data_IF_933412191218
#
_entry.id   IF_933412191218
#
_cell.length_a   1.000
_cell.length_b   1.000
_cell.length_c   1.000
_cell.angle_alpha   90.00
_cell.angle_beta   90.00
_cell.angle_gamma   90.00
#
_symmetry.space_group_name_H-M   'P 1'
#
loop_
_entity.id
_entity.type
_entity.pdbx_description
1 polymer ?
#
# COMPACT_ATOMS: atom_id res chain seq x y z
N UNK A 1 -28.47 -0.68 -11.54
CA UNK A 1 -28.73 -0.63 -9.93
C UNK A 1 -29.11 -2.22 -9.55
N UNK A 2 -27.91 -2.83 -9.41
CA UNK A 2 -28.39 -4.69 -9.27
C UNK A 2 -29.75 -4.94 -8.55
N UNK A 3 -30.58 -5.49 -9.00
CA UNK A 3 -31.76 -6.31 -9.14
C UNK A 3 -31.81 -7.01 -7.45
N UNK A 4 -30.69 -7.22 -6.86
CA UNK A 4 -30.54 -7.69 -5.66
C UNK A 4 -31.42 -7.15 -4.51
N UNK A 5 -32.43 -7.89 -3.66
CA UNK A 5 -32.67 -7.07 -2.75
C UNK A 5 -31.54 -7.33 -1.61
N UNK A 6 -31.34 -5.69 -1.02
CA UNK A 6 -30.92 -5.56 0.03
C UNK A 6 -30.64 -6.31 1.04
N UNK A 7 -32.15 -6.71 1.68
CA UNK A 7 -32.65 -7.53 2.70
C UNK A 7 -32.13 -9.05 2.45
N UNK A 8 -32.00 -9.30 1.23
CA UNK A 8 -31.41 -11.11 1.27
C UNK A 8 -30.10 -10.76 1.56
N UNK A 9 -29.03 -9.94 1.05
CA UNK A 9 -27.58 -9.88 1.08
C UNK A 9 -27.59 -9.84 2.54
N UNK A 10 -28.52 -8.87 3.44
CA UNK A 10 -28.08 -8.47 4.79
C UNK A 10 -28.38 -9.98 5.63
N UNK A 11 -29.63 -10.44 5.11
CA UNK A 11 -30.04 -11.76 5.96
C UNK A 11 -29.38 -12.27 5.82
N UNK A 12 -28.65 -13.19 4.73
CA UNK A 12 -28.20 -14.13 4.22
C UNK A 12 -26.16 -13.97 5.18
N UNK A 13 -25.77 -12.75 5.44
CA UNK A 13 -24.63 -12.13 6.19
C UNK A 13 -24.79 -12.62 7.61
N UNK A 14 -25.84 -12.27 7.86
CA UNK A 14 -26.42 -11.98 9.43
C UNK A 14 -26.64 -13.54 9.67
N UNK A 15 -27.22 -14.42 9.01
CA UNK A 15 -27.21 -15.81 9.09
C UNK A 15 -26.12 -17.05 9.43
N UNK A 16 -24.94 -16.56 8.66
CA UNK A 16 -23.72 -16.96 8.58
C UNK A 16 -22.31 -15.79 9.13
N UNK A 17 -22.44 -15.16 9.72
CA UNK A 17 -21.97 -14.28 10.64
C UNK A 17 -21.23 -15.13 11.79
N UNK A 18 -21.69 -16.15 12.61
CA UNK A 18 -21.09 -16.51 13.44
C UNK A 18 -19.84 -17.97 12.71
N UNK A 19 -20.21 -18.27 11.35
CA UNK A 19 -19.59 -19.47 11.48
C UNK A 19 -18.14 -18.79 10.52
N UNK A 20 -18.67 -17.87 10.00
CA UNK A 20 -17.73 -16.76 9.72
C UNK A 20 -16.33 -16.01 10.20
N UNK A 21 -16.78 -15.61 11.70
CA UNK A 21 -16.04 -15.33 12.70
C UNK A 21 -15.34 -16.43 13.29
N UNK A 22 -15.87 -17.50 13.63
CA UNK A 22 -15.36 -18.68 13.60
C UNK A 22 -14.36 -19.27 12.87
N UNK A 23 -14.32 -19.16 11.64
CA UNK A 23 -13.38 -19.36 10.64
C UNK A 23 -12.38 -18.33 10.81
N UNK A 24 -12.38 -17.20 10.40
CA UNK A 24 -11.53 -16.20 10.47
C UNK A 24 -10.51 -16.61 11.94
N UNK A 25 -11.33 -16.57 12.82
CA UNK A 25 -10.12 -16.66 14.33
C UNK A 25 -9.74 -18.16 13.43
N UNK A 26 -9.95 -19.16 13.25
CA UNK A 26 -9.13 -20.23 12.89
C UNK A 26 -7.91 -20.04 12.34
N UNK A 27 -8.12 -18.93 11.08
CA UNK A 27 -6.88 -18.11 9.95
C UNK A 27 -6.15 -17.72 11.19
N UNK A 28 -6.84 -16.30 12.19
CA UNK A 28 -5.85 -15.81 12.67
C UNK A 28 -4.88 -16.24 14.00
N UNK A 29 -5.19 -18.03 14.69
CA UNK A 29 -4.30 -18.44 15.20
C UNK A 29 -3.06 -19.00 14.50
N UNK A 30 -3.24 -19.06 13.43
CA UNK A 30 -1.69 -19.40 12.26
C UNK A 30 -1.06 -18.04 12.36
N UNK A 31 0.15 -18.22 12.99
CA UNK A 31 1.09 -16.98 12.84
C UNK A 31 2.27 -16.68 11.63
N UNK A 32 1.76 -16.76 10.96
CA UNK A 32 2.15 -16.82 9.51
C UNK A 32 3.12 -15.62 9.33
N UNK A 33 4.31 -15.21 10.06
CA UNK A 33 5.10 -14.39 10.54
C UNK A 33 6.26 -14.67 8.91
N UNK A 34 6.16 -13.74 8.28
CA UNK A 34 6.89 -13.80 6.60
C UNK A 34 8.37 -13.35 7.21
N UNK A 35 8.72 -12.35 7.97
CA UNK A 35 9.74 -11.58 8.60
C UNK A 35 11.13 -12.85 8.99
N UNK A 36 10.47 -13.71 9.98
CA UNK A 36 10.88 -14.90 10.98
C UNK A 36 10.92 -16.31 10.71
N UNK A 37 11.82 -17.30 10.02
CA UNK A 37 12.29 -18.12 9.20
C UNK A 37 11.85 -19.15 10.16
N UNK A 38 11.77 -19.50 11.37
CA UNK A 38 11.23 -20.17 12.41
C UNK A 38 9.96 -20.30 11.68
N UNK A 39 9.10 -19.46 11.37
CA UNK A 39 7.59 -19.20 10.97
C UNK A 39 6.95 -19.64 9.97
N UNK A 40 8.31 -19.95 8.83
CA UNK A 40 7.93 -20.64 7.72
C UNK A 40 7.07 -21.81 7.06
N UNK A 41 6.82 -22.90 8.30
CA UNK A 41 5.77 -23.60 8.29
C UNK A 41 4.58 -23.23 8.81
N UNK A 42 4.31 -22.10 9.08
CA UNK A 42 3.07 -21.55 9.47
C UNK A 42 2.89 -20.67 8.38
N UNK A 43 3.38 -19.95 8.11
CA UNK A 43 3.66 -19.57 6.76
C UNK A 43 2.81 -20.23 5.39
N UNK A 44 3.10 -21.56 5.48
CA UNK A 44 3.25 -22.31 4.52
C UNK A 44 1.41 -23.11 4.90
N UNK A 45 1.33 -23.30 6.66
CA UNK A 45 0.19 -23.38 7.29
C UNK A 45 -1.16 -22.34 6.87
N UNK A 46 -1.04 -21.27 6.81
CA UNK A 46 -1.57 -20.08 6.31
C UNK A 46 -2.14 -20.15 5.09
N UNK A 47 -1.46 -20.55 4.12
CA UNK A 47 -1.55 -21.00 2.75
C UNK A 47 -1.97 -22.02 2.34
N UNK A 48 -2.06 -23.22 2.96
CA UNK A 48 -2.80 -24.52 2.93
C UNK A 48 -4.26 -24.26 3.12
N UNK A 49 -4.31 -23.56 4.70
CA UNK A 49 -5.65 -23.23 5.35
C UNK A 49 -6.42 -22.70 4.51
N UNK A 50 -5.82 -21.33 3.51
CA UNK A 50 -6.90 -20.86 2.69
C UNK A 50 -7.48 -21.05 1.39
N UNK A 51 -6.34 -22.17 1.22
CA UNK A 51 -6.40 -23.17 -0.22
C UNK A 51 -7.80 -23.92 -0.09
N UNK A 52 -7.42 -24.04 1.35
CA UNK A 52 -9.03 -25.24 1.81
C UNK A 52 -10.37 -24.72 2.02
N UNK A 53 -9.91 -23.47 2.76
CA UNK A 53 -11.28 -22.78 2.84
C UNK A 53 -12.03 -22.02 1.43
N UNK A 54 -11.02 -21.46 0.56
CA UNK A 54 -11.53 -21.01 -0.36
C UNK A 54 -12.30 -22.30 -1.11
N UNK A 55 -11.88 -23.50 -1.18
CA UNK A 55 -12.21 -24.64 -1.70
C UNK A 55 -13.91 -25.01 -1.37
N UNK A 56 -14.02 -24.75 -0.05
CA UNK A 56 -14.65 -24.93 0.90
C UNK A 56 -16.00 -24.00 0.62
N UNK A 57 -15.46 -22.62 0.34
CA UNK A 57 -16.26 -21.64 -0.12
C UNK A 57 -17.21 -21.79 -1.64
N UNK A 58 -16.66 -22.55 -2.20
CA UNK A 58 -17.50 -22.90 -3.18
C UNK A 58 -16.23 -22.64 -4.64
N UNK A 59 -15.03 -22.41 -4.48
CA UNK A 59 -13.89 -22.11 -5.82
C UNK A 59 -13.77 -23.29 -6.32
N UNK A 60 -14.19 -23.76 -7.91
CA UNK A 60 -13.79 -24.79 -8.43
C UNK A 60 -12.11 -25.23 -8.38
N UNK A 61 -11.20 -23.91 -8.75
CA UNK A 61 -9.93 -24.02 -8.76
C UNK A 61 -8.96 -23.42 -7.54
N UNK A 62 -8.41 -24.05 -6.44
CA UNK A 62 -7.51 -23.77 -5.81
C UNK A 62 -6.04 -24.27 -5.67
N UNK A 63 -5.06 -23.54 -5.58
CA UNK A 63 -3.63 -23.60 -5.59
C UNK A 63 -2.94 -22.91 -4.86
N UNK A 64 -1.76 -24.14 -4.19
CA UNK A 64 -0.61 -22.92 -3.84
C UNK A 64 0.13 -23.44 -4.17
N UNK A 65 0.68 -21.69 -4.61
CA UNK A 65 1.62 -21.82 -5.12
C UNK A 65 3.23 -21.58 -5.03
N UNK A 66 4.02 -22.02 -4.82
CA UNK A 66 5.12 -22.22 -4.58
C UNK A 66 6.27 -20.81 -5.02
N UNK A 67 6.94 -20.24 -4.53
CA UNK A 67 8.04 -19.11 -4.60
C UNK A 67 9.43 -19.76 -3.95
N UNK A 68 10.34 -18.91 -4.38
CA UNK A 68 11.43 -18.93 -4.02
C UNK A 68 11.63 -18.43 -2.73
N UNK A 69 10.33 -17.73 -2.07
CA UNK A 69 10.16 -17.52 -0.41
C UNK A 69 9.16 -18.50 -0.25
N UNK A 70 8.02 -17.31 0.39
CA UNK A 70 6.47 -18.20 1.15
C UNK A 70 5.57 -18.11 -0.22
N UNK A 71 4.64 -19.00 -0.01
CA UNK A 71 3.64 -19.85 -1.20
C UNK A 71 2.94 -18.63 -1.41
N UNK A 72 1.92 -18.47 -2.12
CA UNK A 72 0.92 -17.33 -2.62
C UNK A 72 0.11 -18.13 -3.13
N UNK A 73 -1.40 -18.22 -2.80
CA UNK A 73 -2.40 -19.05 -2.96
C UNK A 73 -3.34 -18.34 -4.14
N UNK A 74 -3.59 -18.95 -4.90
CA UNK A 74 -4.41 -18.59 -6.27
C UNK A 74 -5.85 -19.53 -6.14
N UNK A 75 -7.19 -18.72 -6.07
CA UNK A 75 -8.17 -19.34 -6.55
C UNK A 75 -8.83 -18.80 -7.77
N UNK A 76 -9.86 -19.42 -8.47
CA UNK A 76 -10.54 -19.22 -9.26
C UNK A 76 -11.81 -19.45 -9.41
N UNK A 77 -13.01 -18.91 -9.77
CA UNK A 77 -14.19 -19.06 -9.72
C UNK A 77 -14.80 -18.58 -11.11
N UNK A 78 -14.94 -19.13 -12.42
CA UNK A 78 -15.27 -18.45 -13.69
C UNK A 78 -16.89 -18.08 -13.56
N UNK A 79 -17.59 -17.09 -13.96
CA UNK A 79 -18.95 -16.34 -14.17
C UNK A 79 -19.25 -17.83 -14.95
N UNK A 80 -20.94 -17.88 -14.93
CA UNK A 80 -21.50 -18.30 -16.45
C UNK A 80 -21.98 -17.86 -17.45
N UNK A 81 -21.64 -16.31 -17.43
CA UNK A 81 -21.65 -15.67 -18.48
C UNK A 81 -20.18 -15.55 -19.15
N UNK A 82 -19.58 -15.39 -20.04
CA UNK A 82 -18.72 -15.94 -20.88
C UNK A 82 -17.72 -14.84 -21.50
N UNK A 83 -18.90 -13.28 -20.92
CA UNK A 83 -18.46 -12.20 -21.53
C UNK A 83 -18.50 -11.09 -20.39
N UNK A 84 -18.17 -11.76 -18.96
CA UNK A 84 -18.47 -11.04 -17.91
C UNK A 84 -16.88 -10.67 -17.57
N UNK A 85 -16.62 -9.44 -17.08
CA UNK A 85 -15.35 -9.11 -16.85
C UNK A 85 -14.50 -10.53 -15.92
N UNK A 86 -13.63 -10.36 -16.03
CA UNK A 86 -12.27 -10.66 -15.12
C UNK A 86 -11.58 -9.35 -13.88
N UNK A 87 -12.15 -10.65 -12.58
CA UNK A 87 -11.75 -9.13 -11.79
C UNK A 87 -11.04 -10.32 -10.65
N UNK A 88 -9.88 -9.86 -10.20
CA UNK A 88 -8.16 -10.54 -9.68
C UNK A 88 -8.57 -9.61 -8.47
N UNK A 89 -8.64 -10.43 -7.18
CA UNK A 89 -9.01 -9.66 -5.88
C UNK A 89 -7.23 -9.77 -5.35
N UNK A 90 -6.55 -9.37 -5.10
CA UNK A 90 -5.13 -9.22 -4.41
C UNK A 90 -5.05 -9.15 -3.29
N UNK A 91 -4.54 -9.52 -1.97
CA UNK A 91 -4.16 -9.35 -0.54
C UNK A 91 -2.85 -10.48 -0.14
N UNK A 92 -2.63 -10.08 1.42
CA UNK A 92 -1.77 -11.00 1.72
C UNK A 92 -2.59 -12.12 2.98
N UNK A 93 -1.15 -13.04 3.34
CA UNK A 93 -1.91 -14.02 4.10
C UNK A 93 -0.91 -14.34 5.65
N UNK A 94 0.50 -13.78 4.96
CA UNK A 94 1.62 -13.49 6.37
C UNK A 94 1.20 -12.13 7.11
N UNK A 95 1.77 -12.33 8.33
CA UNK A 95 1.57 -11.00 9.34
C UNK A 95 2.69 -10.28 10.02
N UNK A 96 2.98 -9.21 10.50
CA UNK A 96 4.17 -8.82 11.11
C UNK A 96 4.31 -9.47 12.25
N UNK A 97 5.56 -9.68 12.82
CA UNK A 97 5.55 -9.76 14.48
C UNK A 97 4.69 -9.32 15.13
N UNK A 98 4.56 -10.32 16.01
CA UNK A 98 3.71 -10.29 17.45
C UNK A 98 4.35 -10.85 18.62
N UNK A 99 4.47 -10.19 19.77
CA UNK A 99 4.56 -11.45 20.79
C UNK A 99 3.71 -10.57 21.95
N UNK A 100 3.63 -11.30 23.36
CA UNK A 100 3.02 -10.38 24.39
C UNK A 100 4.00 -9.15 24.86
N UNK A 101 5.27 -9.07 25.28
CA UNK A 101 6.31 -8.21 25.65
C UNK A 101 6.39 -7.47 24.40
N UNK A 102 5.85 -7.21 23.23
CA UNK A 102 5.68 -5.90 22.99
C UNK A 102 3.93 -4.79 23.26
N UNK A 103 3.78 -5.08 23.83
CA UNK A 103 2.83 -5.01 25.02
C UNK A 103 1.78 -5.08 24.64
N UNK A 104 0.89 -6.18 24.18
CA UNK A 104 -0.47 -6.71 24.10
C UNK A 104 -1.32 -6.88 25.03
N UNK A 105 -2.11 -6.80 25.21
CA UNK A 105 -3.07 -7.13 26.09
C UNK A 105 -3.46 -8.58 26.56
N UNK A 106 -3.41 -9.14 25.14
CA UNK A 106 -3.95 -10.62 24.89
C UNK A 106 -2.77 -11.35 24.28
N UNK A 107 -2.90 -12.41 24.16
CA UNK A 107 -1.91 -13.15 23.24
C UNK A 107 -2.48 -12.41 21.87
N UNK A 108 -1.17 -12.38 20.84
CA UNK A 108 -1.39 -11.55 19.09
C UNK A 108 -2.45 -13.08 18.46
N UNK A 109 -1.64 -14.04 18.49
CA UNK A 109 -2.55 -15.06 17.80
C UNK A 109 -3.43 -15.74 18.31
N UNK A 110 -4.03 -15.60 19.73
CA UNK A 110 -5.44 -15.96 20.04
C UNK A 110 -6.54 -14.42 20.41
N UNK A 111 -7.36 -14.97 19.01
CA UNK A 111 -8.47 -13.72 18.93
C UNK A 111 -9.15 -13.43 19.73
N UNK A 112 -9.78 -12.28 20.42
CA UNK A 112 -10.55 -12.53 21.42
C UNK A 112 -11.48 -11.12 20.81
N UNK A 113 -12.69 -11.25 21.06
CA UNK A 113 -13.95 -10.48 20.93
C UNK A 113 -14.29 -9.74 22.20
N UNK A 114 -13.77 -8.63 21.88
CA UNK A 114 -14.69 -7.98 23.33
C UNK A 114 -15.63 -6.80 22.39
N UNK A 115 -16.95 -6.58 22.40
CA UNK A 115 -17.14 -5.68 22.05
C UNK A 115 -17.69 -5.85 20.96
N UNK A 116 -17.47 -5.04 19.93
CA UNK A 116 -17.40 -4.61 18.62
C UNK A 116 -16.25 -5.09 17.72
N UNK A 117 -15.01 -5.56 19.09
CA UNK A 117 -13.80 -5.32 18.09
C UNK A 117 -13.61 -7.07 18.23
N UNK A 118 -12.79 -7.58 17.01
CA UNK A 118 -12.07 -8.46 17.15
C UNK A 118 -10.37 -8.19 17.50
N UNK A 119 -9.62 -8.40 18.52
CA UNK A 119 -8.20 -8.45 18.46
C UNK A 119 -7.68 -9.21 18.22
N UNK A 120 -6.80 -9.35 17.62
CA UNK A 120 -5.53 -9.87 17.06
C UNK A 120 -4.34 -9.71 16.18
N UNK A 121 -3.27 -10.33 15.94
CA UNK A 121 -2.55 -9.73 15.05
C UNK A 121 -2.99 -10.57 13.68
N UNK A 122 -3.21 -9.81 12.26
CA UNK A 122 -4.21 -9.92 10.97
C UNK A 122 -5.22 -10.16 10.96
N UNK A 123 -5.52 -9.25 12.01
CA UNK A 123 -7.21 -9.10 12.04
C UNK A 123 -7.86 -8.23 10.92
N UNK A 124 -6.63 -6.84 11.15
CA UNK A 124 -7.47 -5.69 10.17
C UNK A 124 -6.29 -6.26 8.88
N UNK A 125 -5.02 -6.75 9.17
CA UNK A 125 -4.03 -6.44 8.09
C UNK A 125 -3.21 -7.73 7.60
N UNK A 126 -3.74 -8.73 6.57
CA UNK A 126 -4.54 -8.61 6.01
C UNK A 126 -5.93 -9.35 5.87
N UNK A 127 -5.54 -10.45 6.86
CA UNK A 127 -6.18 -12.00 6.82
C UNK A 127 -7.74 -11.63 6.93
N UNK A 128 -8.34 -10.35 7.75
CA UNK A 128 -9.56 -10.08 7.77
C UNK A 128 -9.98 -9.38 6.10
N UNK A 129 -9.28 -8.98 5.82
CA UNK A 129 -9.75 -7.75 4.51
C UNK A 129 -10.21 -8.92 3.52
N UNK A 130 -8.91 -9.65 3.08
CA UNK A 130 -8.65 -10.98 2.24
C UNK A 130 -9.97 -12.21 2.51
N UNK A 131 -10.64 -12.31 4.03
CA UNK A 131 -11.50 -13.12 4.13
C UNK A 131 -12.97 -12.78 3.55
N UNK A 132 -13.16 -11.29 4.13
CA UNK A 132 -14.81 -11.11 3.68
C UNK A 132 -15.24 -11.30 2.55
N UNK A 133 -14.29 -11.04 1.34
CA UNK A 133 -14.91 -11.84 0.25
C UNK A 133 -15.39 -13.44 0.42
N UNK A 134 -15.09 -13.97 1.02
CA UNK A 134 -15.43 -15.28 1.23
C UNK A 134 -17.26 -15.34 1.34
N UNK A 135 -17.45 -14.69 2.28
CA UNK A 135 -18.81 -14.61 2.87
C UNK A 135 -19.28 -13.46 1.66
N UNK A 136 -18.53 -12.24 1.01
CA UNK A 136 -19.59 -11.72 0.21
C UNK A 136 -19.60 -12.03 -0.96
N UNK A 137 -18.73 -13.35 -1.31
CA UNK A 137 -19.13 -13.79 -2.51
C UNK A 137 -20.58 -14.92 -2.30
N UNK A 138 -20.59 -15.37 -1.53
CA UNK A 138 -21.83 -16.56 -1.31
C UNK A 138 -22.92 -15.71 -1.05
N UNK A 139 -23.23 -14.25 -0.06
CA UNK A 139 -24.43 -13.66 -0.26
C UNK A 139 -24.48 -13.33 -1.00
N UNK A 140 -23.71 -12.80 -2.31
CA UNK A 140 -24.55 -12.48 -3.89
C UNK A 140 -24.40 -13.53 -4.53
N UNK A 141 -24.07 -14.69 -4.18
CA UNK A 141 -24.95 -16.12 -4.75
C UNK A 141 -25.98 -16.10 -4.36
N UNK A 142 -26.22 -16.59 -3.24
CA UNK A 142 -27.70 -16.53 -2.64
C UNK A 142 -28.32 -15.26 -2.92
N UNK A 143 -28.40 -14.18 -2.28
CA UNK A 143 -29.73 -13.26 -2.74
C UNK A 143 -29.22 -13.08 -4.13
N UNK A 144 -28.84 -13.44 -5.34
CA UNK A 144 -29.04 -13.56 -6.87
C UNK A 144 -29.47 -14.67 -7.22
N UNK A 145 -29.44 -15.92 -6.65
CA UNK A 145 -29.98 -17.22 -7.17
C UNK A 145 -29.25 -18.03 -7.88
N UNK A 146 -27.62 -17.18 -8.31
CA UNK A 146 -26.85 -17.41 -9.09
C UNK A 146 -26.34 -18.71 -8.70
N UNK A 147 -25.44 -19.60 -9.85
CA UNK A 147 -24.73 -20.79 -9.28
C UNK A 147 -22.78 -20.34 -9.60
N UNK A 148 -22.72 -19.19 -10.37
CA UNK A 148 -21.76 -18.80 -10.05
C UNK A 148 -21.07 -16.97 -10.01
N UNK A 149 -20.35 -16.77 -9.39
CA UNK A 149 -20.42 -14.92 -9.11
C UNK A 149 -20.68 -14.54 -10.74
N UNK A 150 -21.15 -13.12 -10.59
CA UNK A 150 -21.31 -12.50 -12.10
C UNK A 150 -20.24 -12.05 -12.59
N UNK A 151 -19.13 -12.07 -12.28
CA UNK A 151 -17.84 -11.47 -12.94
C UNK A 151 -16.72 -13.57 -12.65
N UNK A 152 -15.69 -13.29 -13.60
CA UNK A 152 -14.46 -14.30 -13.63
C UNK A 152 -13.98 -13.92 -12.27
N UNK A 153 -14.38 -14.33 -11.15
CA UNK A 153 -13.60 -14.14 -10.11
C UNK A 153 -12.36 -14.96 -9.89
N UNK A 154 -10.98 -14.18 -10.00
CA UNK A 154 -9.84 -14.68 -9.19
C UNK A 154 -9.41 -13.97 -8.07
N UNK A 155 -8.46 -14.64 -7.10
CA UNK A 155 -7.76 -14.27 -5.88
C UNK A 155 -6.74 -14.58 -6.08
N UNK A 156 -5.52 -13.97 -5.89
CA UNK A 156 -3.74 -14.06 -5.49
C UNK A 156 -3.71 -13.52 -4.36
N UNK A 157 -3.55 -14.16 -3.20
CA UNK A 157 -2.64 -14.07 -1.94
C UNK A 157 -1.59 -14.11 -1.86
N UNK A 158 -0.37 -13.15 -1.64
CA UNK A 158 0.98 -13.71 -1.33
C UNK A 158 1.00 -14.03 0.26
N UNK A 159 2.35 -14.37 0.28
CA UNK A 159 2.60 -14.94 1.67
C UNK A 159 4.06 -13.70 2.16
N UNK A 160 3.94 -12.59 1.03
CA UNK A 160 5.73 -12.10 1.88
C UNK A 160 5.45 -10.38 1.84
N UNK A 161 4.47 -10.02 1.65
CA UNK A 161 4.05 -8.51 1.84
C UNK A 161 5.04 -8.09 2.57
N UNK A 162 4.28 -8.36 3.94
CA UNK A 162 5.21 -8.28 5.36
C UNK A 162 6.72 -7.95 5.27
N UNK A 163 7.08 -8.31 4.17
CA UNK A 163 8.89 -8.60 3.76
C UNK A 163 9.25 -8.10 2.39
N UNK A 164 8.21 -7.31 2.10
CA UNK A 164 8.50 -6.36 1.09
C UNK A 164 8.20 -7.21 -0.29
N UNK A 165 7.76 -8.17 -0.38
CA UNK A 165 7.06 -8.65 -1.58
C UNK A 165 8.06 -9.32 -2.87
N UNK A 166 9.49 -9.17 -2.06
CA UNK A 166 10.86 -9.34 -3.21
C UNK A 166 10.65 -10.75 -3.83
N UNK A 167 9.70 -11.29 -3.64
CA UNK A 167 9.58 -12.59 -5.52
C UNK A 167 8.35 -12.39 -5.73
N UNK A 168 7.06 -11.27 -5.85
CA UNK A 168 5.72 -11.20 -5.89
C UNK A 168 5.96 -10.83 -7.82
N UNK A 169 6.29 -9.60 -7.89
CA UNK A 169 6.45 -9.11 -9.19
C UNK A 169 7.09 -10.23 -10.13
N UNK A 170 8.08 -11.04 -10.25
CA UNK A 170 8.26 -11.97 -11.09
C UNK A 170 7.55 -13.27 -10.57
N UNK A 171 6.60 -13.67 -9.82
CA UNK A 171 5.47 -14.63 -9.91
C UNK A 171 4.62 -13.63 -10.61
N UNK A 172 3.79 -12.49 -10.60
CA UNK A 172 3.07 -12.47 -11.51
C UNK A 172 3.55 -12.14 -12.78
N UNK A 173 4.73 -12.20 -13.37
CA UNK A 173 5.33 -11.84 -14.61
C UNK A 173 5.26 -13.54 -14.77
N UNK A 174 5.30 -14.55 -13.91
CA UNK A 174 5.57 -16.09 -14.55
C UNK A 174 3.97 -16.22 -14.55
N UNK A 175 3.17 -16.30 -13.78
CA UNK A 175 1.71 -16.43 -13.84
C UNK A 175 0.99 -15.25 -14.83
N UNK A 176 1.50 -14.54 -15.43
CA UNK A 176 0.48 -13.49 -16.25
C UNK A 176 -0.70 -14.06 -17.08
N UNK A 177 -0.15 -14.91 -17.37
CA UNK A 177 -1.46 -15.86 -18.56
C UNK A 177 -2.65 -16.25 -17.46
N UNK A 178 -2.23 -16.96 -16.38
CA UNK A 178 -3.15 -17.24 -15.26
C UNK A 178 -3.89 -15.69 -14.36
N UNK A 179 -2.97 -14.91 -14.80
CA UNK A 179 -3.71 -13.45 -13.42
C UNK A 179 -4.37 -12.53 -14.33
N UNK A 180 -4.43 -12.50 -15.85
CA UNK A 180 -5.19 -11.73 -16.81
C UNK A 180 -6.22 -11.53 -16.33
N UNK A 181 -6.64 -10.09 -15.63
CA UNK A 181 -7.76 -9.50 -15.15
C UNK A 181 -7.92 -8.00 -15.72
N UNK A 182 -9.48 -8.12 -16.45
CA UNK A 182 -9.76 -6.76 -16.44
C UNK A 182 -9.84 -5.80 -15.85
N UNK A 183 -9.96 -6.10 -14.55
CA UNK A 183 -9.57 -4.88 -13.19
C UNK A 183 -9.07 -6.02 -11.93
N UNK A 184 -8.02 -5.31 -11.25
CA UNK A 184 -7.92 -5.36 -10.19
C UNK A 184 -8.37 -5.06 -9.08
N UNK A 185 -8.32 -5.54 -7.57
CA UNK A 185 -8.65 -5.09 -6.43
C UNK A 185 -7.83 -5.45 -5.44
N UNK A 186 -7.15 -4.38 -4.84
CA UNK A 186 -6.03 -4.94 -4.02
C UNK A 186 -7.06 -4.61 -2.26
N UNK A 187 -7.01 -5.71 -1.96
CA UNK A 187 -7.83 -5.95 -0.29
C UNK A 187 -7.29 -5.33 0.44
N UNK A 188 -6.19 -4.26 0.66
CA UNK A 188 -5.56 -4.00 2.05
C UNK A 188 -5.39 -2.55 1.71
N UNK A 189 -6.37 -1.75 2.20
CA UNK A 189 -6.46 -0.54 2.27
C UNK A 189 -7.23 0.27 3.94
N UNK A 190 -7.14 1.64 3.80
CA UNK A 190 -7.68 1.96 5.04
C UNK A 190 -8.74 2.83 4.36
N UNK A 191 -10.06 3.23 4.98
CA UNK A 191 -10.90 4.22 5.12
C UNK A 191 -10.93 5.23 5.77
N UNK A 192 -10.88 6.31 5.52
CA UNK A 192 -10.66 7.63 6.52
C UNK A 192 -10.84 7.36 7.88
N UNK A 193 -11.89 7.12 8.26
CA UNK A 193 -12.30 6.40 9.75
C UNK A 193 -13.87 5.66 9.54
N UNK A 194 -14.53 5.40 11.04
CA UNK A 194 -15.01 4.15 11.27
C UNK A 194 -16.86 5.01 10.28
N UNK A 195 -16.83 5.97 10.85
CA UNK A 195 -17.86 7.00 10.18
C UNK A 195 -17.61 7.77 8.36
N UNK A 196 -17.16 7.91 7.92
CA UNK A 196 -16.48 8.20 6.66
C UNK A 196 -15.21 7.35 6.20
N UNK A 197 -16.57 6.28 4.79
CA UNK A 197 -15.92 5.15 4.14
C UNK A 197 -15.54 6.21 3.20
N UNK A 198 -13.96 5.76 2.83
CA UNK A 198 -13.48 6.25 1.25
C UNK A 198 -13.06 5.43 0.74
N UNK A 199 -12.81 5.42 -0.76
CA UNK A 199 -11.99 4.30 -2.29
C UNK A 199 -10.63 5.24 -2.00
N UNK A 200 -9.37 4.89 -2.00
CA UNK A 200 -8.09 5.20 -2.68
C UNK A 200 -8.39 5.15 -3.55
N UNK A 201 -7.57 6.21 -4.44
CA UNK A 201 -7.67 6.05 -6.29
C UNK A 201 -6.43 6.18 -6.61
N UNK A 202 -5.42 6.34 -5.84
CA UNK A 202 -3.84 5.99 -5.94
C UNK A 202 -3.08 6.12 -4.82
N UNK A 203 -1.67 5.27 -5.32
CA UNK A 203 -0.78 5.40 -4.30
C UNK A 203 0.58 5.94 -4.60
N UNK A 204 1.15 6.45 -3.91
CA UNK A 204 2.47 6.86 -4.06
C UNK A 204 3.85 6.07 -4.65
N UNK A 205 4.90 6.31 -5.90
CA UNK A 205 5.83 5.53 -5.52
C UNK A 205 6.83 5.99 -4.66
N UNK A 206 7.79 4.59 -5.22
CA UNK A 206 9.40 5.49 -4.24
C UNK A 206 10.44 5.26 -4.77
N UNK A 207 11.40 6.31 -4.55
CA UNK A 207 12.73 5.69 -5.39
C UNK A 207 13.53 6.24 -3.86
N UNK A 208 14.81 5.29 -4.15
CA UNK A 208 15.54 5.75 -2.63
C UNK A 208 17.29 5.50 -3.18
N UNK A 209 17.91 6.40 -2.63
CA UNK A 209 19.10 6.46 -3.15
C UNK A 209 20.36 6.91 -1.95
N UNK A 210 21.37 6.30 -2.02
CA UNK A 210 22.67 6.87 -1.12
C UNK A 210 24.04 7.17 -1.89
N UNK A 211 24.02 8.45 -1.90
CA UNK A 211 25.41 9.54 -2.18
C UNK A 211 26.40 9.05 -1.80
N UNK A 212 27.45 8.96 -1.96
CA UNK A 212 28.98 8.35 -1.10
C UNK A 212 30.42 9.27 -1.66
N UNK A 213 29.91 10.40 -1.00
CA UNK A 213 31.20 11.57 -1.39
C UNK A 213 32.50 11.01 -0.95
N UNK A 214 33.43 11.27 -1.54
CA UNK A 214 35.05 10.94 -1.59
C UNK A 214 36.05 12.24 -1.55
N UNK A 215 36.45 12.83 -1.06
CA UNK A 215 37.51 13.68 -1.02
C UNK A 215 39.12 12.75 -1.05
N UNK A 216 39.82 13.69 -0.01
CA UNK A 216 40.84 13.23 0.01
C UNK A 216 41.01 11.85 0.96
N UNK A 217 42.38 10.46 0.70
CA UNK A 217 42.29 9.60 0.75
C UNK A 217 42.18 9.30 2.47
N UNK A 218 42.48 10.23 2.89
CA UNK A 218 42.34 10.56 5.04
C UNK A 218 41.77 11.46 5.12
N UNK A 219 41.31 11.65 6.38
CA UNK A 219 41.09 12.82 6.89
C UNK A 219 42.69 13.57 7.19
N UNK A 220 42.42 14.61 6.75
CA UNK A 220 43.50 16.09 7.05
C UNK A 220 43.34 17.19 8.06
N UNK A 221 44.26 17.74 8.07
CA UNK A 221 44.02 19.15 9.21
C UNK A 221 43.60 19.78 8.43
N UNK A 222 42.19 20.44 9.24
CA UNK A 222 41.53 21.51 8.65
C UNK A 222 42.01 23.00 8.80
N UNK A 223 43.22 23.36 9.67
CA UNK A 223 44.13 24.33 9.71
C UNK A 223 44.87 24.54 8.94
N UNK A 224 45.26 23.12 8.02
CA UNK A 224 46.05 23.08 7.26
C UNK A 224 46.00 23.41 5.92
N UNK A 225 45.16 22.73 5.73
CA UNK A 225 44.35 22.08 3.98
C UNK A 225 43.07 23.22 3.43
N UNK A 226 42.53 23.65 5.39
CA UNK A 226 40.91 23.94 5.19
C UNK A 226 41.17 25.56 4.22
N UNK A 227 40.23 25.55 2.80
CA UNK A 227 40.03 26.59 1.78
C UNK A 227 41.06 26.44 0.69
N UNK A 228 41.85 25.30 0.46
CA UNK A 228 42.55 24.58 -0.16
C UNK A 228 41.77 23.65 -0.98
N UNK A 229 41.40 22.26 0.15
CA UNK A 229 41.01 20.85 -0.22
C UNK A 229 39.63 21.28 0.00
N UNK A 230 38.75 20.46 -1.27
CA UNK A 230 37.58 20.29 -1.34
C UNK A 230 36.82 19.13 0.04
N UNK A 231 35.89 19.62 0.54
CA UNK A 231 35.39 19.07 2.12
C UNK A 231 33.73 18.36 1.51
N UNK A 232 34.26 17.10 1.32
CA UNK A 232 33.10 16.08 1.16
C UNK A 232 31.84 16.57 2.13
N UNK A 233 31.62 17.21 3.31
CA UNK A 233 30.54 16.72 4.70
C UNK A 233 30.24 18.44 3.65
N UNK A 234 30.94 19.39 3.16
CA UNK A 234 30.17 21.02 2.95
C UNK A 234 29.88 20.38 0.99
N UNK A 235 30.44 19.46 0.73
CA UNK A 235 29.54 19.14 -0.43
C UNK A 235 28.30 18.81 -0.47
N UNK A 236 27.99 17.38 0.68
CA UNK A 236 27.22 17.18 1.20
C UNK A 236 25.70 17.71 1.34
N UNK A 237 26.28 19.06 2.08
CA UNK A 237 25.95 19.84 2.67
C UNK A 237 25.11 20.98 1.82
N UNK A 238 25.80 21.13 0.41
CA UNK A 238 24.92 21.71 -0.62
C UNK A 238 24.50 21.14 -1.21
N UNK A 239 24.43 19.94 -1.42
CA UNK A 239 23.11 19.23 -2.08
C UNK A 239 21.81 19.30 -1.50
N UNK A 240 22.07 18.92 -0.13
CA UNK A 240 21.20 18.92 0.78
C UNK A 240 20.34 20.33 0.49
N UNK A 241 20.83 21.24 0.54
CA UNK A 241 20.41 22.56 0.68
C UNK A 241 19.91 22.96 -0.75
N UNK A 242 20.22 22.58 -1.56
CA UNK A 242 19.80 22.90 -3.04
C UNK A 242 18.50 21.65 -3.80
N UNK A 243 18.17 20.55 -2.64
CA UNK A 243 17.55 19.66 -2.73
C UNK A 243 16.07 20.69 -3.04
N UNK A 244 15.56 21.30 -2.53
CA UNK A 244 14.20 22.00 -2.53
C UNK A 244 14.79 23.75 -2.43
N UNK A 245 13.83 24.64 -3.56
CA UNK A 245 13.74 26.07 -3.66
C UNK A 245 13.26 26.49 -2.53
N UNK A 246 12.93 28.15 -2.62
CA UNK A 246 12.56 28.63 -2.06
C UNK A 246 11.49 28.76 -1.37
N UNK A 247 10.60 27.87 -2.08
CA UNK A 247 8.96 27.42 -2.15
C UNK A 247 8.69 26.14 -1.66
N UNK A 248 9.99 25.25 -1.10
CA UNK A 248 9.68 24.10 -0.68
C UNK A 248 9.45 22.82 -2.30
N UNK A 249 9.85 23.74 -3.64
CA UNK A 249 8.98 22.68 -4.65
C UNK A 249 11.20 21.83 -4.62
N UNK A 250 10.43 20.53 -5.38
CA UNK A 250 12.03 19.58 -5.08
C UNK A 250 12.52 20.12 -6.37
N UNK A 251 13.97 20.65 -6.36
CA UNK A 251 15.06 21.86 -7.02
C UNK A 251 15.59 20.49 -8.18
N UNK A 252 14.93 19.57 -8.37
CA UNK A 252 16.08 18.70 -9.61
C UNK A 252 15.54 19.28 -11.07
N UNK A 253 16.36 19.49 -11.62
CA UNK A 253 15.61 20.13 -12.78
C UNK A 253 14.85 18.63 -13.31
N UNK A 254 13.72 18.66 -13.97
CA UNK A 254 12.96 17.50 -14.69
C UNK A 254 12.28 16.91 -13.96
N UNK A 255 12.58 16.68 -12.75
CA UNK A 255 11.59 16.25 -11.21
C UNK A 255 10.07 16.24 -11.18
N UNK A 256 9.44 17.31 -12.05
CA UNK A 256 8.08 17.75 -11.93
C UNK A 256 7.54 17.07 -13.70
N UNK A 257 8.75 16.19 -14.70
CA UNK A 257 8.41 16.18 -15.82
C UNK A 257 7.29 14.52 -16.27
N UNK A 258 6.33 14.63 -16.76
CA UNK A 258 5.18 13.91 -16.98
C UNK A 258 4.62 13.46 -15.77
N UNK A 259 3.87 14.58 -14.65
CA UNK A 259 3.31 13.97 -13.80
C UNK A 259 1.44 14.74 -13.68
N UNK A 260 0.99 13.65 -13.54
CA UNK A 260 -0.44 13.54 -13.63
C UNK A 260 -1.03 15.09 -12.43
N UNK A 261 -1.67 16.43 -13.14
CA UNK A 261 -1.85 17.21 -12.09
C UNK A 261 -3.41 16.36 -11.35
N UNK A 262 -3.84 17.34 -10.16
CA UNK A 262 -4.85 17.05 -9.85
C UNK A 262 -5.96 18.18 -10.83
N UNK A 263 -6.99 17.66 -10.83
CA UNK A 263 -7.81 18.07 -11.66
C UNK A 263 -8.70 19.03 -10.23
N UNK A 264 -9.50 19.97 -10.57
CA UNK A 264 -10.38 20.90 -9.82
C UNK A 264 -11.64 19.83 -8.78
N UNK A 265 -11.87 19.36 -9.57
CA UNK A 265 -12.89 18.38 -8.69
C UNK A 265 -12.29 17.08 -7.66
N UNK A 266 -10.85 16.43 -8.43
CA UNK A 266 -9.98 15.98 -7.33
C UNK A 266 -9.75 16.98 -5.90
N UNK A 267 -9.23 18.26 -6.26
CA UNK A 267 -9.55 18.95 -5.01
C UNK A 267 -10.28 19.56 -4.08
N UNK A 268 -11.41 19.71 -4.95
CA UNK A 268 -12.83 19.93 -4.33
C UNK A 268 -13.45 18.59 -3.14
N UNK A 269 -13.06 17.41 -4.08
CA UNK A 269 -13.21 16.03 -3.15
C UNK A 269 -12.16 16.19 -1.98
N UNK A 270 -10.61 16.49 -2.13
CA UNK A 270 -9.88 16.11 -0.79
C UNK A 270 -10.31 17.45 0.05
N UNK A 271 -10.82 18.80 -0.40
CA UNK A 271 -11.70 19.09 0.29
C UNK A 271 -12.37 18.70 1.46
N UNK A 272 -13.27 18.23 0.87
CA UNK A 272 -14.54 17.48 1.45
C UNK A 272 -14.09 16.49 2.72
N UNK A 273 -13.04 16.06 2.68
CA UNK A 273 -12.50 15.05 4.00
C UNK A 273 -12.71 16.21 5.31
N UNK A 274 -12.84 15.42 6.29
CA UNK A 274 -12.82 15.51 7.86
C UNK A 274 -11.45 16.19 8.37
N UNK A 275 -10.40 16.75 7.48
CA UNK A 275 -9.28 16.76 8.28
C UNK A 275 -8.96 18.06 8.98
N UNK A 276 -8.87 17.64 10.45
CA UNK A 276 -8.34 18.64 11.05
C UNK A 276 -6.64 18.56 11.16
N UNK A 277 -5.85 19.18 10.48
CA UNK A 277 -4.34 19.33 10.30
C UNK A 277 -3.43 19.79 11.66
N UNK A 278 -4.44 20.00 13.07
CA UNK A 278 -3.69 20.30 14.05
C UNK A 278 -3.64 19.25 15.14
N UNK A 279 -4.90 18.55 14.72
CA UNK A 279 -5.11 17.31 14.95
C UNK A 279 -3.87 16.15 14.30
N UNK A 280 -3.55 16.47 13.11
CA UNK A 280 -2.42 15.09 12.07
C UNK A 280 -1.07 15.71 12.83
N UNK A 281 -0.73 16.90 13.31
CA UNK A 281 0.10 17.29 13.70
C UNK A 281 0.67 17.00 15.08
N UNK A 282 -0.72 16.91 16.04
CA UNK A 282 -0.77 15.94 17.03
C UNK A 282 0.33 14.55 17.00
N UNK A 283 -0.50 13.96 16.25
CA UNK A 283 0.31 12.68 15.56
C UNK A 283 1.41 12.10 15.11
N UNK A 284 2.08 13.57 14.79
CA UNK A 284 2.96 13.62 13.77
C UNK A 284 3.91 14.22 15.16
N UNK A 285 3.68 14.29 16.22
CA UNK A 285 4.37 15.28 17.42
C UNK A 285 4.89 16.72 16.66
N UNK A 286 4.61 17.31 16.05
CA UNK A 286 5.38 18.36 15.32
C UNK A 286 4.16 19.61 15.64
N UNK A 287 4.86 21.00 15.23
CA UNK A 287 4.69 22.00 15.78
C UNK A 287 3.63 22.90 14.20
N UNK A 288 4.25 22.12 13.13
CA UNK A 288 3.64 23.02 12.34
C UNK A 288 3.97 22.26 11.23
N UNK A 289 3.11 22.66 9.94
CA UNK A 289 3.62 21.91 8.51
C UNK A 289 4.37 23.27 7.44
N UNK A 290 5.30 22.46 6.57
CA UNK A 290 6.35 22.97 5.88
C UNK A 290 5.47 22.05 4.43
N UNK A 291 5.83 22.89 3.71
CA UNK A 291 6.00 21.85 1.85
C UNK A 291 5.67 23.12 0.74
N UNK A 292 5.64 22.37 -0.20
CA UNK A 292 5.60 22.95 -1.30
C UNK A 292 3.99 24.56 -1.11
N UNK A 293 4.61 25.45 -1.92
CA UNK A 293 3.69 26.79 -1.36
C UNK A 293 2.40 26.84 -2.48
N UNK A 294 1.69 26.88 -1.71
CA UNK A 294 -0.09 26.48 -2.86
C UNK A 294 -1.10 25.43 -2.83
N UNK A 295 -0.10 24.63 -1.97
CA UNK A 295 -0.51 22.96 -1.67
C UNK A 295 -1.28 22.64 -0.23
N UNK A 296 -2.30 22.14 -0.14
CA UNK A 296 -2.86 21.94 1.11
C UNK A 296 -1.85 20.99 1.82
N UNK A 297 -2.35 20.25 3.21
CA UNK A 297 -1.41 18.83 3.41
C UNK A 297 -1.75 17.64 2.82
N UNK A 298 -3.30 17.65 2.70
CA UNK A 298 -3.57 16.79 1.49
C UNK A 298 -3.18 16.47 0.49
N UNK A 299 -3.14 17.63 -0.41
CA UNK A 299 -2.22 17.51 -1.91
C UNK A 299 -0.92 17.51 -1.80
N UNK A 300 -0.37 18.01 -0.75
CA UNK A 300 1.21 17.15 -0.29
C UNK A 300 1.95 15.84 -0.41
N UNK A 301 0.83 15.44 0.62
CA UNK A 301 0.87 13.86 1.16
C UNK A 301 0.50 13.18 -0.12
N UNK A 302 -0.52 13.51 -0.97
CA UNK A 302 -1.04 12.53 -1.60
C UNK A 302 -0.91 12.53 -3.04
N UNK A 303 -0.75 13.63 -3.65
CA UNK A 303 -0.57 13.88 -4.96
C UNK A 303 0.55 15.16 -5.54
N UNK A 304 1.32 15.57 -4.84
CA UNK A 304 2.89 16.17 -5.10
C UNK A 304 3.92 15.29 -4.33
N UNK A 305 5.00 14.61 -5.62
CA UNK A 305 6.13 13.79 -5.40
C UNK A 305 6.99 14.99 -4.28
N UNK A 306 7.93 13.91 -3.17
CA UNK A 306 8.43 14.79 -2.74
C UNK A 306 10.01 14.22 -2.72
N UNK A 307 10.84 14.96 -1.92
CA UNK A 307 12.26 14.19 -1.72
C UNK A 307 12.62 14.84 -0.35
N UNK A 308 13.20 13.84 0.49
CA UNK A 308 13.30 13.75 1.61
C UNK A 308 14.58 13.37 2.09
N UNK A 309 15.49 14.13 3.06
CA UNK A 309 16.63 13.32 3.07
C UNK A 309 16.62 12.74 4.93
N UNK A 310 16.89 11.22 4.80
CA UNK A 310 16.49 10.47 5.68
C UNK A 310 17.85 10.14 6.23
N UNK A 311 18.71 10.42 5.30
CA UNK A 311 20.29 10.95 6.64
C UNK A 311 21.40 11.59 5.64
N UNK A 312 22.53 11.95 6.82
CA UNK A 312 23.73 13.13 6.29
C UNK A 312 24.83 13.22 6.79
N UNK A 313 25.33 12.53 7.02
CA UNK A 313 27.17 12.38 7.62
C UNK A 313 28.13 12.53 6.93
N UNK A 314 29.39 12.93 7.77
CA UNK A 314 30.53 12.83 7.35
C UNK A 314 31.57 13.25 8.85
N UNK A 315 33.13 12.87 8.66
CA UNK A 315 33.75 13.48 9.53
C UNK A 315 33.23 12.95 11.21
N UNK A 316 33.86 13.28 12.03
CA UNK A 316 33.45 13.66 13.12
C UNK A 316 32.86 14.13 14.03
N UNK A 317 31.59 12.88 14.51
CA UNK A 317 30.79 13.08 15.07
C UNK A 317 30.43 12.78 16.59
N UNK A 318 31.74 12.55 17.16
CA UNK A 318 31.82 12.43 18.24
C UNK A 318 31.81 13.36 20.09
N UNK A 319 32.05 13.43 20.81
CA UNK A 319 31.64 14.05 21.62
C UNK A 319 33.31 15.11 21.80
N UNK A 320 33.29 16.03 21.67
CA UNK A 320 34.43 17.29 21.96
C UNK A 320 34.97 17.42 19.93
N UNK A 321 36.03 17.90 19.83
CA UNK A 321 36.01 18.72 18.68
C UNK A 321 37.37 17.91 17.72
N UNK A 322 37.22 17.59 16.79
CA UNK A 322 38.09 17.10 15.81
C UNK A 322 38.70 17.96 14.60
N UNK A 323 39.54 19.34 14.93
CA UNK A 323 39.99 20.05 13.50
C UNK A 323 40.29 19.29 11.80
N UNK A 324 39.39 18.29 11.45
CA UNK A 324 39.81 17.94 9.91
C UNK A 324 38.91 18.23 9.25
N UNK A 325 39.27 17.70 7.70
CA UNK A 325 38.78 17.76 6.49
C UNK A 325 38.38 16.21 6.22
N UNK A 326 37.21 15.67 6.31
CA UNK A 326 36.68 14.70 6.33
C UNK A 326 37.24 13.52 5.21
N UNK A 327 37.51 12.61 4.88
CA UNK A 327 38.37 12.13 3.54
C UNK A 327 36.93 11.34 2.85
N UNK A 328 35.39 10.89 3.59
CA UNK A 328 34.16 11.17 3.24
C UNK A 328 32.98 11.70 3.75
N UNK A 329 32.00 12.17 3.08
CA UNK A 329 30.65 12.05 3.58
C UNK A 329 29.67 11.48 2.67
N UNK A 330 28.16 11.26 3.31
CA UNK A 330 27.35 10.53 3.12
C UNK A 330 26.26 11.64 2.86
N UNK A 331 25.10 11.16 2.03
CA UNK A 331 23.91 11.65 1.62
C UNK A 331 22.53 10.59 1.57
N UNK A 332 21.42 9.98 1.98
CA UNK A 332 20.76 9.50 1.73
C UNK A 332 19.39 10.27 1.62
N UNK A 333 18.93 9.98 0.53
CA UNK A 333 17.63 10.76 -0.07
C UNK A 333 16.38 9.75 -0.89
N UNK A 334 14.98 10.24 -0.20
CA UNK A 334 13.89 9.26 -0.73
C UNK A 334 12.90 9.79 -1.55
N UNK A 335 12.80 9.22 -2.87
CA UNK A 335 11.80 10.31 -3.43
C UNK A 335 10.23 9.55 -3.56
N UNK A 336 9.39 10.19 -2.99
CA UNK A 336 7.86 9.85 -3.10
C UNK A 336 7.67 10.66 -4.85
N UNK A 337 6.88 9.23 -5.55
CA UNK A 337 6.68 9.67 -6.77
C UNK A 337 5.31 9.68 -7.12
N UNK A 338 4.77 10.67 -8.28
CA UNK A 338 3.20 10.41 -8.28
C UNK A 338 2.72 10.03 -9.45
N UNK A 339 1.46 9.51 -10.00
CA UNK A 339 1.31 9.26 -11.50
C UNK A 339 1.85 10.24 -12.46
N UNK A 340 2.63 9.25 -13.14
CA UNK A 340 3.03 9.29 -15.05
C UNK A 340 4.83 10.37 -14.67
N UNK A 341 5.17 9.89 -13.57
CA UNK A 341 6.62 9.45 -12.91
C UNK A 341 7.21 8.42 -13.02
N UNK A 342 8.22 8.02 -13.62
CA UNK A 342 8.84 7.08 -14.22
C UNK A 342 10.54 7.09 -12.74
N UNK A 343 10.45 6.07 -12.47
CA UNK A 343 11.86 5.48 -11.53
C UNK A 343 13.21 5.75 -12.76
N UNK A 344 13.03 5.37 -13.43
CA UNK A 344 14.35 5.48 -14.10
C UNK A 344 14.89 7.29 -14.92
N UNK A 345 13.46 7.79 -14.85
CA UNK A 345 14.43 8.85 -15.22
C UNK A 345 14.49 9.77 -13.72
N UNK A 346 13.84 9.46 -12.61
CA UNK A 346 14.31 9.80 -11.39
C UNK A 346 15.91 9.68 -11.27
N UNK A 347 15.96 8.67 -11.42
CA UNK A 347 17.38 8.20 -10.97
C UNK A 347 18.40 9.24 -12.21
N UNK A 348 18.07 8.71 -13.06
CA UNK A 348 19.07 9.88 -14.21
C UNK A 348 19.14 11.42 -13.97
N UNK A 349 18.01 11.85 -13.59
CA UNK A 349 18.32 13.49 -13.40
C UNK A 349 18.98 13.43 -11.81
N UNK A 350 18.52 12.38 -11.03
CA UNK A 350 19.48 12.65 -9.92
C UNK A 350 20.87 12.42 -9.68
N UNK A 351 21.77 11.51 -10.81
CA UNK A 351 22.80 11.38 -10.83
C UNK A 351 23.34 12.13 -11.62
N UNK A 352 22.82 13.20 -12.99
CA UNK A 352 23.06 14.28 -13.50
C UNK A 352 23.29 15.60 -12.42
N UNK A 353 21.88 15.23 -11.91
CA UNK A 353 21.72 16.63 -10.86
C UNK A 353 23.09 16.45 -9.61
N UNK A 354 23.45 15.30 -9.25
CA UNK A 354 24.76 15.31 -8.31
C UNK A 354 25.70 15.44 -8.78
N UNK A 355 26.38 14.68 -10.20
CA UNK A 355 27.46 15.45 -10.50
C UNK A 355 27.95 16.43 -11.18
N UNK A 356 26.56 17.70 -11.59
CA UNK A 356 26.87 19.02 -11.76
C UNK A 356 27.15 19.98 -10.90
N UNK A 357 26.66 19.61 -9.74
CA UNK A 357 27.00 20.18 -8.12
C UNK A 357 28.00 19.88 -7.26
N UNK A 358 28.87 18.81 -7.40
CA UNK A 358 29.75 18.35 -7.01
C UNK A 358 31.59 19.56 -7.29
N UNK A 359 31.95 20.01 -6.66
CA UNK A 359 33.17 20.79 -7.09
C UNK A 359 34.57 19.58 -7.18
N UNK A 360 35.34 20.00 -8.22
CA UNK A 360 36.31 19.61 -8.70
C UNK A 360 37.22 18.50 -7.28
N UNK A 361 37.71 17.76 -7.94
CA UNK A 361 38.24 16.78 -6.31
C UNK A 361 37.54 15.70 -5.56
N UNK A 362 36.17 15.95 -5.85
CA UNK A 362 34.99 15.43 -5.14
C UNK A 362 34.99 14.06 -5.91
N UNK A 363 34.94 12.79 -5.69
CA UNK A 363 34.54 11.59 -6.79
C UNK A 363 32.97 11.30 -5.74
N UNK A 364 32.19 10.61 -6.28
CA UNK A 364 30.86 10.15 -5.76
C UNK A 364 30.25 8.78 -6.60
N UNK A 365 29.69 8.16 -5.81
CA UNK A 365 28.99 6.87 -6.57
C UNK A 365 27.61 7.30 -5.38
N UNK A 366 26.65 6.68 -6.17
CA UNK A 366 25.17 6.31 -5.67
C UNK A 366 24.53 5.47 -6.29
N UNK A 367 23.86 5.14 -5.61
CA UNK A 367 23.25 3.33 -5.07
C UNK A 367 21.70 3.59 -5.11
N UNK A 368 20.81 3.23 -6.04
CA UNK A 368 19.99 3.22 -6.04
C UNK A 368 19.48 1.85 -5.31
N UNK A 369 17.86 2.03 -4.57
CA UNK A 369 17.67 -0.16 -4.34
C UNK A 369 16.35 0.58 -5.01
N UNK A 370 15.80 -0.66 -5.26
CA UNK A 370 14.74 -1.08 -6.33
C UNK A 370 13.52 -0.47 -6.09
N UNK A 371 13.44 0.43 -7.30
CA UNK A 371 12.01 1.34 -7.07
C UNK A 371 10.25 0.82 -7.13
N UNK A 372 9.13 1.60 -6.60
CA UNK A 372 8.28 0.79 -6.65
C UNK A 372 7.69 2.23 -6.99
N UNK A 373 6.82 1.82 -8.29
CA UNK A 373 6.36 2.72 -9.12
C UNK A 373 4.84 3.71 -8.65
N UNK A 374 4.39 4.74 -9.07
CA UNK A 374 3.41 5.32 -8.28
C UNK A 374 1.63 4.48 -9.29
N UNK A 375 0.71 4.68 -8.61
CA UNK A 375 -0.45 4.11 -8.74
C UNK A 375 -1.36 5.03 -8.78
N UNK A 376 -2.40 5.17 -9.92
CA UNK A 376 -3.80 5.75 -9.66
C UNK A 376 -4.76 5.30 -11.01
N UNK A 377 -5.84 5.21 -10.80
CA UNK A 377 -7.12 4.90 -11.17
C UNK A 377 -7.65 6.42 -11.23
N UNK A 378 -7.91 6.79 -12.50
CA UNK A 378 -8.98 7.83 -12.49
C UNK A 378 -10.56 8.12 -12.05
N UNK A 379 -10.58 9.00 -11.61
CA UNK A 379 -12.24 9.18 -10.57
C UNK A 379 -13.52 8.62 -11.67
N UNK A 380 -13.12 9.08 -12.87
CA UNK A 380 -14.73 8.30 -13.86
C UNK A 380 -14.64 7.18 -14.54
N UNK A 381 -13.45 6.34 -13.57
CA UNK A 381 -12.87 4.75 -14.51
C UNK A 381 -14.53 4.14 -13.71
N UNK A 382 -14.31 3.33 -14.72
CA UNK A 382 -16.09 2.51 -14.39
C UNK A 382 -16.03 1.87 -13.59
N UNK A 383 -14.78 1.16 -13.28
CA UNK A 383 -14.34 -0.01 -12.23
C UNK A 383 -14.66 0.42 -10.90
N UNK A 384 -13.55 1.34 -10.39
CA UNK A 384 -13.58 2.47 -9.77
C UNK A 384 -15.14 3.40 -9.16
N UNK A 385 -15.75 3.49 -9.84
CA UNK A 385 -17.07 3.94 -9.77
C UNK A 385 -18.12 2.80 -9.33
N UNK A 386 -17.79 1.45 -9.93
CA UNK A 386 -18.61 0.38 -9.06
C UNK A 386 -18.21 -0.15 -7.55
N UNK A 387 -16.47 0.58 -7.16
CA UNK A 387 -16.65 0.43 -5.81
C UNK A 387 -17.15 0.97 -5.39
N UNK A 388 -17.07 2.58 -5.70
CA UNK A 388 -17.83 3.27 -4.72
C UNK A 388 -19.03 3.25 -4.85
N UNK A 389 -20.13 3.09 -5.87
CA UNK A 389 -21.27 2.47 -5.85
C UNK A 389 -21.80 1.48 -4.47
N UNK A 390 -20.62 0.35 -4.53
CA UNK A 390 -21.20 -1.25 -3.99
C UNK A 390 -20.87 -0.77 -2.50
N UNK A 391 -19.80 -0.03 -1.48
CA UNK A 391 -19.40 0.60 -0.69
C UNK A 391 -20.09 1.93 -0.47
N UNK A 392 -20.81 2.77 -1.30
CA UNK A 392 -22.12 3.65 -0.98
C UNK A 392 -23.12 2.87 -0.66
N UNK A 393 -23.21 1.33 -1.19
CA UNK A 393 -24.85 1.00 -0.73
C UNK A 393 -24.72 0.25 0.44
N UNK A 394 -23.67 -0.58 0.72
CA UNK A 394 -23.23 -1.16 1.97
C UNK A 394 -23.60 -0.17 3.08
N UNK A 395 -22.41 1.05 2.96
CA UNK A 395 -22.87 1.91 4.27
C UNK A 395 -23.73 2.90 4.24
N UNK A 396 -24.57 3.00 3.25
CA UNK A 396 -25.72 3.78 2.61
C UNK A 396 -25.21 5.54 3.12
N UNK A 397 -24.63 5.27 2.40
CA UNK A 397 -23.96 7.14 2.43
C UNK A 397 -22.93 7.07 1.05
N UNK A 398 -23.07 8.79 1.16
CA UNK A 398 -22.08 8.75 -0.34
C UNK A 398 -20.21 8.46 -0.13
N UNK A 399 -19.80 7.92 -0.82
CA UNK A 399 -18.16 7.53 -0.21
C UNK A 399 -17.25 8.66 -0.80
N UNK A 400 -16.58 9.06 -0.23
CA UNK A 400 -15.20 10.30 0.01
C UNK A 400 -13.77 9.45 -0.88
N UNK A 401 -13.11 10.02 -2.02
CA UNK A 401 -11.86 9.59 -1.92
C UNK A 401 -11.13 10.22 -1.86
N UNK A 402 -9.54 9.33 -1.37
CA UNK A 402 -8.25 9.38 -0.58
C UNK A 402 -7.67 8.70 -1.75
N UNK A 403 -6.43 9.30 -1.21
CA UNK A 403 -4.94 8.96 -2.13
C UNK A 403 -4.15 8.33 -0.72
N UNK A 404 -3.04 7.33 -1.27
CA UNK A 404 -2.25 6.82 -0.33
C UNK A 404 -0.95 8.00 0.50
N UNK A 405 -0.22 7.88 0.71
CA UNK A 405 1.22 8.20 0.89
C UNK A 405 1.97 7.27 0.59
N UNK A 406 1.67 6.29 1.24
CA UNK A 406 2.11 5.01 1.52
C UNK A 406 2.99 4.38 -0.04
N UNK A 407 3.78 3.17 -0.17
CA UNK A 407 3.97 2.79 -1.51
C UNK A 407 3.80 1.31 -1.14
N UNK A 408 3.33 0.84 -2.07
CA UNK A 408 3.10 -1.21 -2.38
C UNK A 408 3.07 -1.50 -3.63
N UNK A 409 2.62 -2.87 -3.54
CA UNK A 409 2.79 -3.88 -4.94
C UNK A 409 1.82 -3.31 -6.16
N UNK A 410 0.67 -2.87 -5.41
CA UNK A 410 -0.23 -2.17 -6.62
C UNK A 410 0.25 -1.68 -7.69
N UNK A 411 1.45 -1.15 -8.30
CA UNK A 411 1.68 -0.51 -9.28
C UNK A 411 2.61 -1.72 -10.14
N UNK A 412 3.00 -2.67 -9.26
CA UNK A 412 3.34 -4.32 -10.26
C UNK A 412 2.24 -4.65 -10.91
N UNK A 413 1.23 -4.81 -10.29
CA UNK A 413 -0.09 -5.50 -10.53
C UNK A 413 -0.49 -4.64 -11.62
N UNK A 414 -0.59 -3.48 -11.56
CA UNK A 414 -0.75 -2.34 -12.73
C UNK A 414 -0.55 -2.75 -13.93
N UNK A 415 1.14 -2.43 -14.03
CA UNK A 415 2.02 -2.75 -15.12
C UNK A 415 2.10 -4.33 -15.79
N UNK A 416 1.89 -5.26 -14.99
CA UNK A 416 2.02 -6.54 -15.04
C UNK A 416 1.03 -6.67 -16.00
N UNK A 417 -0.21 -6.18 -15.21
CA UNK A 417 -1.45 -6.93 -15.68
C UNK A 417 -1.97 -6.35 -16.57
N UNK A 418 -1.28 -4.60 -16.90
CA UNK A 418 -1.96 -3.85 -18.02
C UNK A 418 -3.63 -3.09 -17.10
N UNK A 419 -3.86 -3.35 -16.46
CA UNK A 419 -5.33 -3.30 -15.83
C UNK A 419 -5.44 -2.25 -14.48
N UNK A 420 -6.48 -1.54 -14.48
CA UNK A 420 -6.78 -0.74 -13.37
C UNK A 420 -6.87 -1.65 -11.91
N UNK A 421 -6.56 -0.56 -11.17
CA UNK A 421 -5.82 -1.65 -9.40
C UNK A 421 -6.91 -0.47 -9.09
N UNK A 422 -7.88 -1.25 -8.67
CA UNK A 422 -8.73 -0.19 -7.01
C UNK A 422 -8.11 -0.82 -5.85
N UNK A 423 -8.85 0.26 -5.14
CA UNK A 423 -8.44 -0.42 -3.38
C UNK A 423 -9.64 -0.27 -2.98
N UNK A 424 -9.97 -2.05 -1.69
CA UNK A 424 -11.12 -1.76 -1.35
C UNK A 424 -10.51 -2.54 -0.16
N UNK A 425 -10.99 -1.37 0.94
CA UNK A 425 -10.09 -1.95 2.14
C UNK A 425 -11.54 -0.90 3.50
N UNK A 426 -11.10 -1.90 4.55
CA UNK A 426 -12.21 -1.49 5.82
C UNK A 426 -11.40 -1.28 7.00
N UNK A 427 -10.27 -1.40 7.20
CA UNK A 427 -9.66 -0.89 8.14
C UNK A 427 -9.65 0.75 7.91
N UNK A 428 -9.48 1.17 9.38
CA UNK A 428 -9.59 2.44 9.66
C UNK A 428 -8.21 2.69 10.43
N UNK A 429 -7.49 4.00 10.87
CA UNK A 429 -6.30 4.05 11.70
C UNK A 429 -6.19 3.78 12.84
N UNK A 430 -6.93 3.30 13.35
CA UNK A 430 -7.42 3.05 14.91
C UNK A 430 -7.62 1.52 15.18
N UNK A 431 -7.48 1.13 14.18
CA UNK A 431 -7.35 -0.32 13.91
C UNK A 431 -5.83 -1.07 14.02
N UNK A 432 -4.42 -0.27 13.89
CA UNK A 432 -3.22 -0.35 14.85
C UNK A 432 -2.37 -1.32 13.70
N UNK A 433 -2.57 -1.03 12.59
CA UNK A 433 -1.79 -2.09 11.73
C UNK A 433 0.38 -1.96 11.95
N UNK A 434 0.52 -3.32 12.35
CA UNK A 434 1.72 -3.46 12.61
C UNK A 434 2.38 -2.54 14.33
N UNK A 435 1.14 -2.35 14.92
CA UNK A 435 1.11 -1.82 16.36
C UNK A 435 0.63 -3.21 17.17
N UNK A 436 1.09 -3.52 18.40
CA UNK A 436 0.58 -4.00 19.76
C UNK A 436 -1.21 -3.20 19.13
N UNK A 437 -1.97 -4.54 20.29
CA UNK A 437 -3.06 -4.58 20.14
C UNK A 437 -4.21 -4.01 18.64
N UNK A 438 -3.63 -4.45 17.34
CA UNK A 438 -4.24 -4.98 16.62
C UNK A 438 -5.45 -5.17 16.56
N UNK A 439 -6.75 -4.32 16.06
CA UNK A 439 -8.16 -5.08 16.01
C UNK A 439 -8.65 -4.70 14.43
N UNK A 440 -10.09 -5.21 14.15
CA UNK A 440 -10.93 -4.82 13.77
C UNK A 440 -12.26 -4.65 14.37
N UNK A 441 -13.21 -3.69 13.34
CA UNK A 441 -14.37 -3.48 14.12
C UNK A 441 -15.41 -4.51 13.30
N UNK A 442 -16.01 -5.11 14.17
CA UNK A 442 -16.72 -6.35 13.29
C UNK A 442 -17.59 -6.00 12.51
N UNK A 443 -18.21 -4.59 12.89
CA UNK A 443 -19.28 -4.21 11.60
C UNK A 443 -18.94 -3.46 10.77
N UNK A 444 -17.45 -3.01 10.40
CA UNK A 444 -16.53 -2.29 9.38
C UNK A 444 -16.47 -3.95 8.21
N UNK A 445 -15.79 -4.93 9.10
CA UNK A 445 -15.30 -6.10 8.40
C UNK A 445 -16.99 -6.87 7.93
N UNK A 446 -18.04 -6.46 8.01
CA UNK A 446 -19.34 -7.17 7.37
C UNK A 446 -19.38 -5.99 6.81
N UNK A 447 -19.33 -4.78 6.69
CA UNK A 447 -19.82 -3.62 5.55
C UNK A 447 -18.84 -3.90 4.82
N UNK A 448 -17.44 -4.92 4.82
CA UNK A 448 -16.48 -5.38 3.68
C UNK A 448 -17.21 -6.31 2.94
N UNK A 449 -17.92 -7.38 3.99
CA UNK A 449 -18.77 -8.74 3.19
C UNK A 449 -19.67 -8.00 2.38
N UNK A 450 -20.68 -6.86 2.84
CA UNK A 450 -21.54 -6.72 2.28
C UNK A 450 -21.44 -6.12 1.19
N UNK A 451 -20.41 -5.04 0.99
CA UNK A 451 -19.78 -4.38 -0.43
C UNK A 451 -19.33 -5.31 -1.11
N UNK A 452 -18.58 -6.19 -1.01
CA UNK A 452 -18.25 -7.49 -2.06
C UNK A 452 -19.27 -7.84 -2.90
N UNK A 453 -20.38 -8.46 -1.66
CA UNK A 453 -21.59 -8.93 -2.19
C UNK A 453 -22.51 -8.36 -3.12
N UNK A 454 -22.52 -6.84 -3.24
CA UNK A 454 -22.84 -5.42 -4.21
C UNK A 454 -22.31 -5.79 -5.48
N UNK A 455 -20.76 -5.73 -5.26
CA UNK A 455 -19.73 -4.94 -6.20
C UNK A 455 -19.69 -6.08 -7.73
N UNK A 456 -19.97 -7.49 -7.02
CA UNK A 456 -19.75 -8.56 -8.16
C UNK A 456 -20.80 -8.20 -8.92
N UNK A 457 -22.08 -7.92 -8.93
CA UNK A 457 -23.33 -7.46 -9.36
C UNK A 457 -23.04 -5.84 -10.07
N UNK A 458 -22.49 -5.34 -9.68
CA UNK A 458 -22.25 -3.89 -10.01
C UNK A 458 -20.83 -4.03 -11.46
N UNK A 459 -19.90 -4.31 -11.27
CA UNK A 459 -18.97 -4.78 -11.95
C UNK A 459 -19.79 -5.33 -13.00
N UNK A 460 -19.90 -6.25 -12.59
CA UNK A 460 -20.86 -7.18 -14.03
C UNK A 460 -21.94 -6.31 -15.25
N UNK A 461 -22.34 -5.47 -14.62
CA UNK A 461 -23.57 -4.77 -14.87
C UNK A 461 -22.68 -3.18 -15.59
N UNK A 462 -21.65 -2.51 -15.18
CA UNK A 462 -21.28 -1.54 -15.36
C UNK A 462 -19.77 -1.63 -16.35
N UNK A 463 -19.75 -2.43 -16.57
CA UNK A 463 -18.42 -3.17 -17.18
C UNK A 463 -18.37 -2.58 -18.39
N UNK A 464 -19.21 -2.91 -19.25
CA UNK A 464 -19.85 -2.89 -20.77
C UNK A 464 -19.53 -1.11 -21.30
N UNK A 465 -19.78 -0.61 -20.20
CA UNK A 465 -19.62 1.11 -20.46
C UNK A 465 -18.20 1.35 -20.46
N UNK A 466 -17.57 0.47 -20.11
CA UNK A 466 -15.73 0.98 -19.98
C UNK A 466 -14.63 0.67 -21.12
N UNK A 467 -15.66 0.61 -22.17
CA UNK A 467 -14.85 0.36 -23.70
C UNK A 467 -15.79 0.76 -24.44
#
# INVERSE_FOLDING_TARGET
>A
MSKTPDSAVRAYIEQHRAAFLDDLAEWLRIPSVSAQPEHAADVRRSADWLAAKLQETGFPTCEVWATPGAPAVFAEWPSDDPQAPTVLVYGHHDVQPAAREDGWDTDPFEPVVRGNRLRARGAADDKGQVFFHTLGVRAHLAATGRTAPAVHLKLLIEGEEESGSPHFRALVEERQDRLTADAVIVSDTSMWSEDTPTVCTGMRGLAECEIELHGPDQDIHSGAFGGAVPNPATAAARLVADLHDEHARVAVPGFYEGITELTDRERELFAELPFDEAQWLRTAKSTATHGEAGRTTLERIWARPTAEVNGIGGGYQGPGSKTIIPSSAMVKLSFRLVAGQDPDHIEKIVRAWTAERLPAGIRHEITFAAATRPCLTPLDHPALQSVARAMGRAFEQEIRFTREGGSGPAADLQDVLAAPVLFLGISVPSDGWHAPNEKVELDLLLKGVETTAYLWGDLAENWRDAH
#
